data_IF_763717351429
#
_entry.id   IF_763717351429
#
_cell.length_a   1.000
_cell.length_b   1.000
_cell.length_c   1.000
_cell.angle_alpha   90.00
_cell.angle_beta   90.00
_cell.angle_gamma   90.00
#
_symmetry.space_group_name_H-M   'P 1'
#
loop_
_entity.id
_entity.type
_entity.pdbx_description
1 polymer ?
#
# COMPACT_ATOMS: atom_id res chain seq x y z
N UNK A 1 -20.15 -24.32 -11.31
CA UNK A 1 -20.91 -23.30 -10.88
C UNK A 1 -20.72 -22.44 -10.06
N UNK A 2 -20.35 -22.57 -8.69
CA UNK A 2 -20.05 -21.17 -7.61
C UNK A 2 -18.54 -21.00 -7.81
N UNK A 3 -17.29 -21.69 -8.54
CA UNK A 3 -16.59 -21.50 -8.04
C UNK A 3 -15.63 -20.25 -9.06
N UNK A 4 -17.05 -20.17 -10.41
CA UNK A 4 -16.70 -19.14 -11.51
C UNK A 4 -17.18 -17.89 -10.96
N UNK A 5 -18.14 -17.80 -10.09
CA UNK A 5 -18.69 -16.58 -9.26
C UNK A 5 -17.51 -16.48 -8.09
N UNK A 6 -17.03 -16.89 -7.60
CA UNK A 6 -16.09 -16.50 -6.62
C UNK A 6 -14.91 -15.99 -7.32
N UNK A 7 -14.48 -16.82 -7.87
CA UNK A 7 -13.30 -16.39 -9.13
C UNK A 7 -13.52 -14.64 -9.72
N UNK A 8 -14.79 -14.48 -10.20
CA UNK A 8 -15.38 -13.57 -11.00
C UNK A 8 -15.37 -11.82 -9.43
N UNK A 9 -15.77 -12.65 -8.72
CA UNK A 9 -15.50 -11.59 -7.26
C UNK A 9 -14.42 -11.41 -6.75
N UNK A 10 -13.74 -12.14 -6.52
CA UNK A 10 -12.57 -11.85 -5.34
C UNK A 10 -11.42 -11.55 -6.75
N UNK A 11 -11.35 -12.00 -7.78
CA UNK A 11 -10.24 -11.42 -9.08
C UNK A 11 -10.23 -10.01 -8.95
N UNK A 12 -11.63 -9.08 -9.16
CA UNK A 12 -11.09 -7.65 -9.56
C UNK A 12 -10.90 -7.09 -8.23
N UNK A 13 -11.30 -7.70 -7.16
CA UNK A 13 -10.66 -6.89 -5.36
C UNK A 13 -9.23 -7.03 -5.70
N UNK A 14 -8.93 -8.63 -5.82
CA UNK A 14 -7.46 -8.56 -5.17
C UNK A 14 -6.44 -7.57 -6.33
N UNK A 15 -6.82 -7.85 -7.35
CA UNK A 15 -6.16 -6.81 -8.25
C UNK A 15 -6.36 -5.45 -7.37
N UNK A 16 -7.33 -4.92 -7.51
CA UNK A 16 -7.47 -3.47 -7.14
C UNK A 16 -6.93 -3.34 -6.02
N UNK A 17 -6.80 -3.83 -4.98
CA UNK A 17 -6.16 -4.20 -3.20
C UNK A 17 -4.78 -4.22 -3.80
N UNK A 18 -4.06 -5.29 -4.44
CA UNK A 18 -2.73 -5.21 -5.03
C UNK A 18 -2.32 -4.13 -5.86
N UNK A 19 -2.76 -3.46 -6.49
CA UNK A 19 -2.61 -2.31 -7.00
C UNK A 19 -2.38 -1.22 -5.99
N UNK A 20 -3.55 -0.65 -5.49
CA UNK A 20 -3.01 -0.24 -4.04
C UNK A 20 -1.87 0.14 -3.10
N UNK A 21 -1.80 -1.15 -2.71
CA UNK A 21 -0.43 -1.79 -1.57
C UNK A 21 0.35 -1.09 -2.33
N UNK A 22 0.98 -1.73 -3.57
CA UNK A 22 1.81 -1.30 -4.91
C UNK A 22 2.02 0.00 -5.09
N UNK A 23 1.03 0.72 -5.19
CA UNK A 23 1.08 1.95 -5.71
C UNK A 23 1.52 2.86 -4.29
N UNK A 24 0.91 2.45 -3.16
CA UNK A 24 1.41 3.55 -1.82
C UNK A 24 2.88 2.54 -1.32
N UNK A 25 3.05 1.79 -1.71
CA UNK A 25 4.91 1.42 -0.96
C UNK A 25 5.50 2.38 -1.92
N UNK A 26 5.27 2.23 -3.51
CA UNK A 26 6.03 3.15 -3.96
C UNK A 26 6.19 4.52 -4.18
N UNK A 27 5.16 4.85 -3.44
CA UNK A 27 4.73 6.38 -3.52
C UNK A 27 6.01 6.84 -1.91
N UNK A 28 5.42 5.86 -0.74
CA UNK A 28 5.83 6.12 0.31
C UNK A 28 7.59 5.92 0.22
N UNK A 29 8.17 4.95 -0.62
CA UNK A 29 9.42 5.11 -0.83
C UNK A 29 10.26 6.22 -1.27
N UNK A 30 9.26 6.28 -2.58
CA UNK A 30 9.88 7.33 -3.55
C UNK A 30 9.80 8.77 -2.27
N UNK A 31 8.65 8.88 -1.43
CA UNK A 31 8.95 10.18 -0.58
C UNK A 31 10.01 9.95 0.68
N UNK A 32 10.08 9.30 0.83
CA UNK A 32 11.28 9.04 2.29
C UNK A 32 12.62 9.29 1.48
N UNK A 33 12.65 8.40 0.56
CA UNK A 33 14.33 8.24 -0.41
C UNK A 33 14.79 9.86 -0.28
N UNK A 34 13.33 10.84 -1.30
CA UNK A 34 13.85 12.43 -1.53
C UNK A 34 13.92 13.07 0.08
N UNK A 35 13.23 12.93 1.04
CA UNK A 35 13.52 13.40 2.15
C UNK A 35 14.38 12.75 3.13
N UNK A 36 14.99 11.76 3.01
CA UNK A 36 16.25 11.49 3.45
C UNK A 36 17.75 11.89 2.81
N UNK A 37 17.54 11.95 1.52
CA UNK A 37 18.44 12.54 0.84
C UNK A 37 18.18 14.01 0.65
N UNK A 38 17.71 14.87 1.29
CA UNK A 38 17.41 16.22 1.47
C UNK A 38 18.05 16.82 3.15
N UNK A 39 17.67 15.85 3.79
CA UNK A 39 17.95 15.72 5.48
C UNK A 39 19.62 15.37 5.20
N UNK A 40 20.25 14.60 4.63
CA UNK A 40 21.44 14.07 4.18
C UNK A 40 22.32 15.60 3.35
N UNK A 41 21.66 15.74 2.31
CA UNK A 41 22.64 17.01 2.28
C UNK A 41 22.62 18.29 2.59
N UNK A 42 20.70 18.71 3.75
CA UNK A 42 21.00 19.70 4.80
C UNK A 42 22.29 19.55 5.85
N UNK A 43 22.45 18.05 6.02
CA UNK A 43 23.13 18.02 7.54
C UNK A 43 24.73 18.48 6.84
N UNK A 44 25.17 17.99 5.70
CA UNK A 44 26.08 18.48 4.99
C UNK A 44 26.60 19.66 4.57
N UNK A 45 25.70 20.41 4.56
CA UNK A 45 25.46 21.63 4.46
C UNK A 45 26.07 22.42 5.54
N UNK A 46 25.52 22.08 6.85
CA UNK A 46 25.76 22.50 8.20
C UNK A 46 27.31 22.36 8.41
N UNK A 47 27.81 21.11 8.33
CA UNK A 47 28.98 20.50 8.67
C UNK A 47 30.57 21.61 7.98
N UNK A 48 29.73 22.08 6.32
CA UNK A 48 30.63 22.44 5.28
C UNK A 48 30.43 24.31 5.92
N UNK A 49 29.56 24.61 6.17
CA UNK A 49 29.45 25.76 6.49
C UNK A 49 30.49 26.05 7.98
N UNK A 50 30.46 25.24 9.03
CA UNK A 50 30.46 25.09 10.36
C UNK A 50 32.53 24.85 9.86
N UNK A 51 32.50 24.40 9.17
CA UNK A 51 34.55 23.81 8.66
C UNK A 51 34.76 25.48 8.48
N UNK A 52 34.00 26.39 7.46
CA UNK A 52 34.54 27.43 6.87
C UNK A 52 34.21 28.32 7.87
N UNK A 53 33.27 28.74 8.77
CA UNK A 53 33.82 29.71 9.93
C UNK A 53 34.65 29.42 10.91
N UNK A 54 34.68 27.49 11.07
CA UNK A 54 36.32 27.41 11.97
C UNK A 54 37.50 28.01 11.28
N UNK A 55 37.84 27.54 10.04
CA UNK A 55 38.98 27.88 9.31
C UNK A 55 39.03 29.72 8.97
N UNK A 56 37.20 30.29 8.96
CA UNK A 56 37.99 31.92 9.05
C UNK A 56 38.50 32.52 9.55
N UNK A 57 38.59 32.62 10.85
CA UNK A 57 40.05 33.16 11.40
C UNK A 57 41.34 32.38 11.10
N UNK A 58 42.03 31.81 10.64
CA UNK A 58 43.04 31.27 10.18
C UNK A 58 43.41 31.45 9.08
N UNK A 59 41.84 31.76 8.02
CA UNK A 59 42.26 32.52 6.61
C UNK A 59 42.62 34.26 6.87
N UNK A 60 41.75 34.30 8.22
CA UNK A 60 41.88 36.45 7.67
C UNK A 60 43.64 36.33 8.29
N UNK A 61 44.01 35.72 9.51
CA UNK A 61 45.64 35.95 9.58
C UNK A 61 46.46 34.90 9.39
N UNK A 62 46.00 34.50 7.81
CA UNK A 62 47.09 33.39 7.14
C UNK A 62 48.22 33.39 7.69
N UNK A 63 46.89 32.18 8.71
CA UNK A 63 47.85 31.04 9.66
C UNK A 63 47.64 29.97 8.74
N UNK A 64 48.45 29.64 8.12
CA UNK A 64 48.64 28.28 7.42
C UNK A 64 48.77 26.88 8.11
N UNK A 65 49.55 27.26 9.28
CA UNK A 65 49.88 25.94 10.10
C UNK A 65 48.40 25.50 11.34
N UNK A 66 47.55 26.53 11.09
CA UNK A 66 46.36 26.34 12.25
C UNK A 66 45.47 26.23 11.06
N UNK A 67 45.25 26.67 9.99
CA UNK A 67 44.18 25.96 8.54
C UNK A 67 44.81 24.71 8.06
N UNK A 68 46.03 24.28 8.11
CA UNK A 68 46.28 22.42 7.88
C UNK A 68 46.05 21.92 9.39
N UNK A 69 46.11 22.37 10.63
CA UNK A 69 45.78 21.42 11.33
C UNK A 69 44.21 21.44 11.59
N UNK A 70 43.58 22.33 11.12
CA UNK A 70 42.03 22.19 11.36
C UNK A 70 41.40 21.58 10.81
N UNK A 71 42.10 21.52 8.94
CA UNK A 71 41.69 20.79 7.87
C UNK A 71 41.91 19.19 8.24
N UNK A 72 43.17 19.12 8.95
CA UNK A 72 43.82 17.54 8.98
C UNK A 72 43.05 16.98 10.34
N UNK A 73 42.07 17.87 11.46
CA UNK A 73 41.33 17.42 12.12
C UNK A 73 39.65 16.84 11.56
N UNK A 74 39.29 17.33 10.61
CA UNK A 74 38.35 17.87 9.92
C UNK A 74 38.43 16.10 8.78
N UNK A 75 39.30 16.26 8.43
CA UNK A 75 40.15 15.04 7.66
C UNK A 75 39.95 13.57 8.50
N UNK A 76 39.85 13.69 9.68
CA UNK A 76 39.85 12.61 10.36
C UNK A 76 38.49 12.00 11.06
N UNK A 77 37.46 12.79 10.63
CA UNK A 77 36.00 13.09 10.84
C UNK A 77 35.86 11.55 10.23
N UNK A 78 35.21 10.17 10.54
CA UNK A 78 34.38 8.91 9.86
C UNK A 78 33.76 8.99 8.88
N UNK A 79 32.97 10.09 8.35
CA UNK A 79 32.22 10.72 7.55
C UNK A 79 32.47 11.59 6.40
N UNK A 80 33.97 12.12 7.07
CA UNK A 80 34.84 13.16 6.04
C UNK A 80 35.65 12.13 5.09
N UNK A 81 35.34 12.08 4.15
CA UNK A 81 36.19 11.11 3.34
C UNK A 81 37.80 11.73 2.51
N UNK A 82 36.93 13.48 1.71
CA UNK A 82 37.56 14.12 1.17
C UNK A 82 37.49 15.56 1.36
N UNK A 83 38.31 16.41 1.82
CA UNK A 83 38.53 18.01 1.44
C UNK A 83 39.47 18.86 0.95
N UNK A 84 39.20 19.95 0.33
CA UNK A 84 39.61 20.34 0.06
C UNK A 84 39.44 21.55 -0.25
N UNK A 85 40.61 22.78 -0.63
CA UNK A 85 40.80 24.24 -0.84
C UNK A 85 41.01 24.14 -2.12
N UNK A 86 39.98 25.08 -3.11
CA UNK A 86 40.67 25.42 -4.32
C UNK A 86 40.59 27.46 -4.37
N UNK A 87 42.08 27.58 -4.90
CA UNK A 87 42.00 28.97 -4.61
C UNK A 87 41.16 29.70 -5.91
N UNK A 88 41.13 30.66 -6.40
CA UNK A 88 40.35 31.06 -8.00
C UNK A 88 41.15 30.81 -9.17
N UNK A 89 42.47 30.02 -9.35
CA UNK A 89 42.72 29.89 -10.24
C UNK A 89 42.53 28.34 -10.68
N UNK A 90 41.42 27.72 -9.89
CA UNK A 90 40.95 26.37 -9.72
C UNK A 90 42.04 25.42 -9.26
N UNK A 91 43.16 25.48 -8.42
CA UNK A 91 44.62 24.75 -7.95
C UNK A 91 44.01 24.58 -6.41
N UNK A 92 44.30 23.36 -5.96
CA UNK A 92 44.14 22.93 -4.42
C UNK A 92 44.86 23.46 -3.73
N UNK A 93 45.20 24.10 -2.73
CA UNK A 93 45.97 24.42 -1.47
C UNK A 93 45.52 23.04 -0.64
N UNK A 94 46.86 22.77 -0.37
CA UNK A 94 47.08 21.63 0.80
C UNK A 94 46.70 20.18 0.35
N UNK A 95 47.46 20.03 -1.20
CA UNK A 95 47.27 18.52 -1.62
C UNK A 95 48.57 18.06 -0.41
N UNK A 96 49.21 18.23 0.71
CA UNK A 96 50.12 17.62 0.90
C UNK A 96 49.76 16.67 2.09
N UNK A 97 48.17 16.99 2.65
CA UNK A 97 47.38 16.00 3.35
C UNK A 97 46.97 14.70 2.72
N UNK A 98 47.18 14.71 2.12
CA UNK A 98 46.52 13.62 1.13
C UNK A 98 47.38 12.25 0.98
N UNK A 99 46.85 11.36 1.74
CA UNK A 99 46.57 9.64 1.41
C UNK A 99 47.06 9.70 -0.56
N UNK A 100 47.74 8.39 -0.22
CA UNK A 100 47.55 7.99 -2.21
C UNK A 100 46.30 7.32 -2.22
N UNK A 101 45.32 8.24 -3.21
CA UNK A 101 44.16 7.50 -3.57
C UNK A 101 44.06 6.59 -4.37
N UNK A 102 43.19 5.44 -4.62
CA UNK A 102 43.50 4.68 -5.99
C UNK A 102 42.76 5.37 -6.91
N UNK A 103 43.19 5.08 -8.11
CA UNK A 103 42.44 5.59 -9.42
C UNK A 103 41.16 4.98 -9.26
N UNK A 104 40.13 5.64 -9.53
CA UNK A 104 38.66 5.56 -9.78
C UNK A 104 37.80 5.62 -8.77
N UNK A 105 38.74 5.59 -7.38
CA UNK A 105 37.73 6.29 -6.23
C UNK A 105 36.90 7.10 -6.56
N UNK A 106 35.97 7.06 -5.20
CA UNK A 106 34.79 8.07 -5.15
C UNK A 106 35.67 9.55 -4.78
N UNK A 107 36.71 9.59 -3.89
CA UNK A 107 37.42 10.63 -3.89
C UNK A 107 38.39 11.50 -4.73
N UNK A 108 38.36 10.71 -6.26
CA UNK A 108 38.41 10.96 -7.48
C UNK A 108 37.18 12.12 -8.18
N UNK A 109 36.62 10.86 -8.25
CA UNK A 109 34.87 11.39 -8.62
C UNK A 109 34.52 12.40 -8.74
N UNK A 110 34.75 12.86 -6.85
CA UNK A 110 34.31 14.51 -5.81
C UNK A 110 35.60 15.19 -6.41
N UNK A 111 36.72 15.05 -6.56
CA UNK A 111 37.94 15.86 -7.05
C UNK A 111 37.20 16.61 -8.51
N UNK A 112 36.57 15.44 -9.80
CA UNK A 112 36.71 15.83 -11.05
C UNK A 112 35.72 16.51 -10.95
N UNK A 113 34.13 16.31 -10.63
CA UNK A 113 33.33 17.08 -10.46
C UNK A 113 33.55 18.37 -9.81
N UNK A 114 34.27 18.92 -8.71
CA UNK A 114 34.36 20.13 -8.04
C UNK A 114 35.18 21.05 -9.12
N UNK A 115 36.14 20.10 -9.61
CA UNK A 115 37.16 20.82 -10.63
C UNK A 115 36.62 21.56 -12.22
N UNK A 116 35.28 20.35 -12.14
CA UNK A 116 34.42 21.05 -13.65
C UNK A 116 33.36 22.18 -12.63
N UNK A 117 32.90 21.90 -11.71
CA UNK A 117 32.40 23.34 -10.82
C UNK A 117 33.46 24.42 -10.91
N UNK A 118 34.94 24.28 -10.47
CA UNK A 118 35.65 25.49 -10.51
C UNK A 118 36.09 26.05 -11.55
N UNK A 119 36.40 25.19 -12.63
CA UNK A 119 36.59 25.68 -13.62
C UNK A 119 35.61 26.31 -14.68
N UNK A 120 34.14 26.04 -14.19
CA UNK A 120 33.42 26.48 -15.22
C UNK A 120 33.10 28.07 -14.98
N UNK A 121 32.78 28.31 -16.43
CA UNK A 121 32.49 30.40 -16.44
C UNK A 121 31.08 30.54 -16.32
N UNK A 122 30.45 30.94 -15.37
CA UNK A 122 29.04 30.57 -14.43
C UNK A 122 28.35 31.37 -13.43
N UNK A 123 27.70 31.43 -13.22
CA UNK A 123 26.03 32.66 -12.58
C UNK A 123 26.39 30.98 -10.65
N UNK A 124 26.84 30.05 -11.13
CA UNK A 124 26.57 28.94 -10.47
C UNK A 124 28.08 29.12 -9.49
N UNK A 125 28.47 30.10 -9.27
CA UNK A 125 29.98 29.97 -8.41
C UNK A 125 29.56 30.58 -7.15
N UNK A 126 28.36 31.74 -6.94
CA UNK A 126 27.89 31.85 -5.85
C UNK A 126 26.82 30.94 -4.97
N UNK A 127 26.58 29.91 -5.22
CA UNK A 127 25.80 28.96 -4.97
C UNK A 127 26.16 27.58 -4.21
N UNK A 128 25.93 27.47 -3.11
CA UNK A 128 26.83 25.80 -2.64
C UNK A 128 25.91 25.03 -3.68
N UNK A 129 26.65 23.78 -3.98
CA UNK A 129 26.16 22.93 -4.93
C UNK A 129 26.41 21.96 -4.39
N UNK A 130 25.63 20.59 -4.80
CA UNK A 130 25.54 19.90 -4.32
C UNK A 130 25.60 18.52 -5.49
N UNK A 131 26.57 16.97 -4.87
CA UNK A 131 26.46 15.83 -5.84
C UNK A 131 25.81 15.11 -4.71
N UNK A 132 24.72 14.09 -5.18
CA UNK A 132 24.71 12.82 -4.83
C UNK A 132 24.68 11.91 -5.51
N UNK A 133 25.83 10.60 -5.42
CA UNK A 133 26.06 9.93 -6.36
C UNK A 133 25.58 8.38 -5.44
N UNK A 134 24.58 7.48 -5.87
CA UNK A 134 23.90 6.94 -5.12
C UNK A 134 24.49 5.26 -5.69
N UNK A 135 25.51 5.24 -6.55
CA UNK A 135 25.68 4.25 -7.06
C UNK A 135 27.09 3.87 -6.30
N UNK A 136 27.93 5.41 -6.05
CA UNK A 136 29.59 5.02 -5.69
C UNK A 136 29.39 5.45 -4.36
N UNK A 137 28.13 5.74 -4.14
CA UNK A 137 28.01 6.01 -2.38
C UNK A 137 28.69 7.43 -1.84
N UNK A 138 28.34 8.41 -2.16
CA UNK A 138 28.98 9.17 -2.08
C UNK A 138 28.02 10.89 -2.36
N UNK A 139 28.39 12.28 -0.98
CA UNK A 139 27.75 13.36 -1.05
C UNK A 139 28.84 14.11 -0.92
N UNK A 140 28.98 14.84 -2.20
CA UNK A 140 29.88 15.82 -2.25
C UNK A 140 29.04 17.65 -2.24
N UNK A 141 29.95 18.03 -1.50
CA UNK A 141 29.39 19.86 -1.19
C UNK A 141 30.65 20.50 -1.86
N UNK A 142 30.00 21.85 -2.44
CA UNK A 142 31.18 22.91 -3.24
C UNK A 142 30.83 24.10 -2.33
N UNK A 143 31.23 24.64 -1.66
CA UNK A 143 30.94 25.53 -1.12
C UNK A 143 31.79 26.98 -1.19
N UNK A 144 31.52 28.20 -2.03
CA UNK A 144 32.08 29.63 -2.09
C UNK A 144 32.63 30.06 -1.13
N UNK A 145 33.80 29.99 -0.67
CA UNK A 145 34.16 31.09 -0.08
C UNK A 145 34.15 32.30 -0.69
N UNK A 146 33.28 33.25 0.10
CA UNK A 146 32.79 34.79 -0.11
C UNK A 146 34.18 35.86 -0.09
N UNK A 147 33.99 36.95 -0.67
CA UNK A 147 35.05 38.14 -0.28
C UNK A 147 33.86 39.09 0.94
N UNK A 148 34.48 38.50 2.03
CA UNK A 148 34.20 39.81 3.33
C UNK A 148 34.83 41.17 3.13
N UNK A 149 33.95 41.93 3.64
CA UNK A 149 34.23 43.49 3.68
C UNK A 149 36.21 43.41 4.20
N UNK A 150 35.95 42.34 5.32
CA UNK A 150 37.40 42.36 6.42
C UNK A 150 38.37 41.69 5.55
N UNK A 151 38.42 40.75 4.47
CA UNK A 151 39.24 40.46 3.36
C UNK A 151 39.77 40.93 2.50
N UNK A 152 39.16 42.00 2.04
CA UNK A 152 39.29 43.61 1.39
C UNK A 152 40.02 44.40 2.24
N UNK A 153 39.97 44.27 3.35
CA UNK A 153 40.42 45.70 4.01
C UNK A 153 41.86 44.93 4.80
N UNK A 154 42.29 43.41 4.54
CA UNK A 154 43.09 42.97 5.65
C UNK A 154 44.62 43.10 5.21
N UNK A 155 45.38 43.49 5.87
CA UNK A 155 46.59 43.27 5.74
C UNK A 155 46.88 42.62 5.02
N UNK A 156 47.13 41.16 5.23
CA UNK A 156 47.62 40.07 4.77
C UNK A 156 47.49 39.84 2.90
N UNK A 157 47.08 40.27 2.24
CA UNK A 157 46.92 40.59 1.13
C UNK A 157 46.06 41.16 0.59
N UNK A 158 45.76 41.44 -0.78
CA UNK A 158 45.18 42.38 -1.02
C UNK A 158 44.25 42.01 -2.21
N UNK A 159 42.84 41.82 -1.53
CA UNK A 159 42.02 41.12 -2.40
C UNK A 159 40.67 42.51 -3.30
N UNK A 160 41.29 42.73 -4.59
CA UNK A 160 40.12 43.66 -5.11
C UNK A 160 38.63 43.47 -4.93
N UNK A 161 37.82 44.66 -4.45
CA UNK A 161 36.43 44.65 -4.09
C UNK A 161 35.52 43.90 -5.07
N UNK A 162 36.10 43.92 -6.41
CA UNK A 162 35.74 43.75 -7.56
C UNK A 162 35.48 41.79 -8.18
N UNK A 163 36.10 41.46 -6.88
CA UNK A 163 36.16 39.95 -6.75
C UNK A 163 35.38 39.64 -5.87
N UNK A 164 34.13 39.08 -5.84
CA UNK A 164 33.38 38.52 -4.92
C UNK A 164 33.42 36.91 -4.45
N UNK A 165 34.43 36.59 -5.17
CA UNK A 165 34.63 35.09 -4.67
C UNK A 165 35.99 34.51 -4.28
N UNK A 166 36.70 34.02 -3.56
CA UNK A 166 37.97 34.09 -3.06
C UNK A 166 38.63 32.31 -3.47
N UNK A 167 37.56 31.95 -3.57
CA UNK A 167 38.29 30.43 -3.54
C UNK A 167 36.47 29.55 -3.31
N UNK A 168 36.93 27.93 -3.69
CA UNK A 168 35.71 27.37 -2.71
C UNK A 168 36.65 25.77 -2.06
N UNK A 169 35.75 25.74 -1.13
CA UNK A 169 35.76 24.52 0.02
C UNK A 169 34.75 23.48 -0.64
N UNK A 170 35.50 22.30 -1.07
CA UNK A 170 34.87 20.77 -1.79
C UNK A 170 35.01 20.13 -0.88
N UNK A 171 33.85 19.11 -0.07
CA UNK A 171 34.14 18.09 0.36
C UNK A 171 33.15 16.90 -0.01
N UNK A 172 33.88 15.91 0.31
CA UNK A 172 33.42 14.83 0.27
C UNK A 172 33.04 13.61 1.17
N UNK A 173 31.67 13.35 1.75
CA UNK A 173 30.98 12.64 2.24
C UNK A 173 30.52 11.49 2.36
N UNK A 174 30.89 10.18 2.91
CA UNK A 174 30.60 8.87 2.58
C UNK A 174 28.72 8.38 2.14
N UNK A 175 27.87 8.51 1.93
CA UNK A 175 26.59 8.24 1.73
C UNK A 175 26.29 6.68 2.12
N UNK A 176 27.59 6.31 2.96
CA UNK A 176 27.06 4.20 2.81
C UNK A 176 26.03 4.18 4.15
N UNK A 177 26.05 5.22 4.88
CA UNK A 177 24.84 5.22 6.20
C UNK A 177 23.72 5.24 5.64
N UNK A 178 23.16 6.48 4.86
CA UNK A 178 22.03 6.87 3.99
C UNK A 178 21.69 5.58 3.25
N UNK A 179 22.72 4.77 2.50
CA UNK A 179 22.13 3.89 1.94
C UNK A 179 22.00 2.71 2.66
N UNK A 180 22.79 2.37 3.08
CA UNK A 180 22.52 1.48 4.77
C UNK A 180 21.40 1.31 4.97
N UNK A 181 20.71 2.24 5.69
CA UNK A 181 19.08 2.76 6.17
C UNK A 181 18.20 2.68 5.21
N UNK A 182 18.36 3.13 3.99
CA UNK A 182 17.23 3.25 2.83
C UNK A 182 17.23 1.90 2.44
N UNK A 183 18.43 0.84 2.37
CA UNK A 183 18.07 -0.36 1.90
C UNK A 183 17.37 -1.43 3.27
N UNK A 184 17.62 -1.22 4.65
CA UNK A 184 16.70 -1.33 5.33
C UNK A 184 15.15 -1.36 5.14
N UNK A 185 15.18 -0.10 5.53
CA UNK A 185 13.99 0.67 5.02
C UNK A 185 13.02 0.27 3.85
N UNK A 186 13.70 -0.10 2.63
CA UNK A 186 13.20 -1.08 1.59
C UNK A 186 12.63 -2.52 2.18
N UNK A 187 13.77 -3.30 2.56
CA UNK A 187 13.61 -4.32 3.12
C UNK A 187 12.16 -4.46 3.76
N UNK A 188 12.08 -3.42 4.89
CA UNK A 188 11.51 -3.74 6.04
C UNK A 188 9.94 -3.24 5.02
N UNK A 189 9.85 -2.24 4.27
CA UNK A 189 8.61 -2.05 3.74
C UNK A 189 8.27 -3.12 2.75
N UNK A 190 9.09 -3.91 1.99
CA UNK A 190 8.59 -5.04 1.20
C UNK A 190 8.04 -5.74 2.43
N UNK A 191 8.51 -6.38 3.52
CA UNK A 191 8.17 -7.49 4.31
C UNK A 191 6.82 -6.78 4.73
N UNK A 192 6.24 -5.68 5.08
CA UNK A 192 5.20 -5.08 5.31
C UNK A 192 4.17 -5.31 4.24
N UNK A 193 4.70 -4.73 3.19
CA UNK A 193 3.60 -4.95 1.98
C UNK A 193 2.79 -6.10 1.56
N UNK A 194 3.78 -7.16 1.77
CA UNK A 194 3.41 -8.70 1.62
C UNK A 194 2.41 -9.30 2.93
N UNK A 195 2.72 -8.46 4.08
CA UNK A 195 2.24 -8.57 5.37
C UNK A 195 0.82 -8.13 5.32
N UNK A 196 0.41 -7.00 4.72
CA UNK A 196 -0.51 -6.32 4.71
C UNK A 196 -1.40 -6.91 3.67
N UNK A 197 -0.78 -7.37 2.20
CA UNK A 197 -1.35 -8.07 1.04
C UNK A 197 -1.85 -9.53 1.56
N UNK A 198 -0.91 -10.67 1.95
CA UNK A 198 -1.38 -11.40 2.59
C UNK A 198 -2.98 -11.32 3.78
N UNK A 199 -2.52 -10.39 4.43
CA UNK A 199 -3.90 -10.16 5.52
C UNK A 199 -5.12 -9.51 4.80
N UNK A 200 -4.88 -8.94 3.67
CA UNK A 200 -6.30 -7.92 2.90
C UNK A 200 -6.53 -9.17 2.31
N UNK A 201 -5.76 -10.10 1.46
CA UNK A 201 -6.42 -11.06 0.56
C UNK A 201 -7.28 -12.37 1.89
N UNK A 202 -6.51 -12.99 2.52
CA UNK A 202 -7.01 -13.88 3.91
C UNK A 202 -8.49 -13.06 4.57
N UNK A 203 -8.29 -11.60 4.77
CA UNK A 203 -9.66 -10.79 5.16
C UNK A 203 -10.28 -10.64 4.12
N UNK A 204 -10.69 -10.56 2.94
CA UNK A 204 -11.58 -10.56 2.25
C UNK A 204 -12.42 -12.22 1.87
N UNK A 205 -11.49 -13.13 1.46
CA UNK A 205 -11.74 -14.03 1.24
C UNK A 205 -12.38 -15.24 2.39
N UNK A 206 -12.23 -14.48 3.80
CA UNK A 206 -12.76 -15.40 4.92
C UNK A 206 -14.17 -14.38 5.23
N UNK A 207 -14.24 -12.76 4.82
CA UNK A 207 -15.26 -11.86 5.16
C UNK A 207 -16.51 -12.36 3.68
N UNK A 208 -15.81 -12.44 2.48
CA UNK A 208 -17.10 -13.64 1.46
C UNK A 208 -17.70 -14.65 1.76
N UNK A 209 -16.95 -15.56 2.62
CA UNK A 209 -16.90 -16.75 2.64
C UNK A 209 -18.48 -17.01 4.05
N UNK A 210 -17.92 -15.77 4.89
CA UNK A 210 -18.86 -15.74 6.21
C UNK A 210 -20.11 -15.02 5.76
N UNK A 211 -19.82 -13.94 5.16
CA UNK A 211 -21.13 -13.22 4.89
C UNK A 211 -22.16 -13.19 3.45
N UNK A 212 -21.55 -13.87 2.30
CA UNK A 212 -22.17 -14.69 1.52
C UNK A 212 -22.40 -16.00 1.12
N UNK A 213 -21.15 -16.85 1.40
CA UNK A 213 -21.35 -17.77 1.08
C UNK A 213 -21.92 -18.95 1.73
N UNK A 214 -21.55 -19.16 2.88
CA UNK A 214 -22.16 -19.55 4.38
C UNK A 214 -23.95 -19.61 4.23
N UNK A 215 -24.34 -18.02 4.28
CA UNK A 215 -25.94 -17.77 4.19
C UNK A 215 -26.26 -18.48 3.59
N UNK A 216 -25.56 -17.98 1.86
CA UNK A 216 -26.40 -18.54 0.55
C UNK A 216 -26.44 -20.06 0.22
N UNK A 217 -25.36 -21.34 1.40
CA UNK A 217 -25.71 -22.38 0.90
C UNK A 217 -26.83 -22.82 2.05
N UNK A 218 -27.19 -22.36 2.68
CA UNK A 218 -27.92 -22.78 3.96
C UNK A 218 -29.06 -22.70 3.30
N UNK A 219 -29.59 -20.69 2.76
CA UNK A 219 -30.74 -21.11 1.77
C UNK A 219 -30.52 -21.97 0.42
N UNK A 220 -29.88 -22.56 -0.03
CA UNK A 220 -30.27 -23.48 -0.99
C UNK A 220 -30.45 -24.86 -0.43
N UNK A 221 -29.65 -25.05 0.80
CA UNK A 221 -30.30 -26.64 1.47
C UNK A 221 -32.02 -26.58 1.54
N UNK A 222 -32.11 -25.22 2.78
CA UNK A 222 -33.35 -24.48 2.34
C UNK A 222 -34.81 -24.68 1.52
N UNK A 223 -33.85 -24.46 0.44
CA UNK A 223 -34.39 -24.44 -0.78
C UNK A 223 -35.12 -25.84 -1.50
N UNK A 224 -33.88 -26.65 -1.50
CA UNK A 224 -34.25 -28.64 -1.40
C UNK A 224 -34.75 -28.65 -0.23
N UNK A 225 -35.18 -28.85 0.68
CA UNK A 225 -36.00 -29.54 1.48
C UNK A 225 -37.54 -28.96 1.61
N UNK A 226 -37.75 -27.27 1.06
CA UNK A 226 -38.88 -27.16 0.52
C UNK A 226 -39.41 -28.03 -0.25
N UNK A 227 -38.26 -27.80 -1.83
CA UNK A 227 -39.01 -28.35 -3.08
C UNK A 227 -39.27 -30.11 -2.78
N UNK A 228 -38.88 -30.80 -2.16
CA UNK A 228 -38.69 -32.27 -1.03
C UNK A 228 -40.34 -32.22 -0.55
N UNK A 229 -40.71 -31.14 -0.32
CA UNK A 229 -42.36 -31.22 0.84
C UNK A 229 -42.12 -31.32 2.05
N UNK A 230 -41.37 -30.68 2.37
CA UNK A 230 -41.02 -30.03 3.88
C UNK A 230 -41.89 -28.73 4.27
N UNK A 231 -42.57 -29.12 5.39
CA UNK A 231 -43.66 -27.86 5.54
C UNK A 231 -42.80 -26.66 6.12
N UNK A 232 -43.20 -25.30 6.10
CA UNK A 232 -42.31 -24.27 6.23
C UNK A 232 -42.25 -24.15 8.12
N UNK A 233 -42.62 -24.98 8.91
CA UNK A 233 -42.20 -25.07 10.37
C UNK A 233 -41.24 -25.54 10.75
N UNK A 234 -40.77 -27.14 9.73
CA UNK A 234 -40.16 -28.13 10.02
C UNK A 234 -38.66 -27.29 9.41
N UNK A 235 -38.50 -26.54 8.66
CA UNK A 235 -37.15 -25.76 7.76
C UNK A 235 -36.42 -25.50 8.92
N UNK A 236 -34.77 -24.98 9.10
CA UNK A 236 -33.97 -24.49 9.78
C UNK A 236 -34.47 -23.03 10.32
N UNK A 237 -33.75 -22.58 11.30
CA UNK A 237 -34.01 -20.95 11.50
C UNK A 237 -33.32 -20.45 10.58
N UNK A 238 -34.03 -19.45 10.00
CA UNK A 238 -33.34 -18.35 9.14
C UNK A 238 -32.24 -17.82 9.64
N UNK A 239 -31.23 -17.31 8.95
CA UNK A 239 -30.43 -16.84 9.16
C UNK A 239 -30.57 -15.13 9.11
N UNK A 240 -30.48 -14.31 10.20
CA UNK A 240 -30.66 -12.30 10.22
C UNK A 240 -29.44 -12.08 8.96
N UNK A 241 -28.78 -12.53 8.06
CA UNK A 241 -27.86 -11.66 7.51
C UNK A 241 -28.17 -11.34 6.05
N UNK A 242 -29.32 -12.65 5.59
CA UNK A 242 -29.85 -12.54 4.15
C UNK A 242 -31.30 -12.27 4.65
N UNK A 243 -31.57 -11.65 5.36
CA UNK A 243 -32.61 -11.50 6.46
C UNK A 243 -34.02 -10.97 5.27
N UNK A 244 -34.11 -10.31 4.51
CA UNK A 244 -35.13 -10.11 3.64
C UNK A 244 -35.48 -11.43 2.63
N UNK A 245 -34.40 -11.35 1.84
CA UNK A 245 -34.81 -12.67 0.63
C UNK A 245 -34.94 -13.86 1.74
N UNK A 246 -34.57 -14.26 3.10
CA UNK A 246 -35.08 -15.35 3.80
C UNK A 246 -36.43 -14.82 4.19
N UNK A 247 -36.84 -14.65 4.67
CA UNK A 247 -38.18 -13.85 4.84
C UNK A 247 -39.12 -14.25 3.44
N UNK A 248 -38.86 -14.14 2.49
CA UNK A 248 -39.95 -13.80 1.30
C UNK A 248 -39.69 -15.01 0.76
N UNK A 249 -38.46 -16.06 0.65
CA UNK A 249 -38.65 -17.35 0.61
C UNK A 249 -39.76 -18.30 1.57
N UNK A 250 -39.66 -17.92 3.09
CA UNK A 250 -40.66 -18.83 4.05
C UNK A 250 -42.23 -18.21 3.67
N UNK A 251 -42.27 -17.23 3.39
CA UNK A 251 -43.59 -16.68 2.83
C UNK A 251 -44.29 -17.49 1.63
N UNK A 252 -43.37 -18.21 0.75
CA UNK A 252 -43.56 -18.42 -0.80
C UNK A 252 -43.91 -19.54 -0.09
N UNK A 253 -42.80 -20.53 0.76
CA UNK A 253 -43.62 -21.61 1.28
C UNK A 253 -44.66 -21.97 2.08
N UNK A 254 -45.08 -21.15 2.82
CA UNK A 254 -45.75 -21.07 3.58
C UNK A 254 -47.61 -20.85 2.99
N UNK A 255 -47.33 -19.72 1.95
CA UNK A 255 -48.42 -19.71 0.56
C UNK A 255 -49.00 -20.88 -0.48
N UNK A 256 -47.60 -21.79 -0.97
CA UNK A 256 -47.89 -23.35 -1.01
C UNK A 256 -48.33 -24.19 -0.29
N UNK A 257 -48.06 -24.24 1.50
CA UNK A 257 -48.43 -25.37 2.13
C UNK A 257 -50.30 -25.02 2.28
N UNK A 258 -50.74 -23.34 2.51
CA UNK A 258 -51.43 -23.43 2.75
C UNK A 258 -52.80 -23.78 1.56
N UNK A 259 -52.27 -23.49 0.10
CA UNK A 259 -52.40 -24.23 -1.12
C UNK A 259 -52.76 -25.52 -1.02
N UNK A 260 -51.78 -26.29 -0.79
CA UNK A 260 -51.81 -27.92 -0.92
C UNK A 260 -52.97 -28.41 0.06
N UNK A 261 -53.10 -27.41 1.62
CA UNK A 261 -54.16 -27.85 2.17
C UNK A 261 -55.86 -27.40 2.00
N UNK A 262 -55.74 -25.89 0.97
CA UNK A 262 -57.06 -25.90 0.53
C UNK A 262 -57.57 -26.86 -0.82
N UNK A 263 -56.15 -26.89 -1.46
CA UNK A 263 -56.44 -28.26 -2.53
C UNK A 263 -57.31 -29.91 -1.57
N UNK A 264 -56.80 -30.20 -1.00
CA UNK A 264 -56.68 -31.17 0.12
C UNK A 264 -58.06 -31.28 0.92
N UNK A 265 -58.68 -30.16 1.10
CA UNK A 265 -60.12 -30.32 1.82
C UNK A 265 -60.89 -29.75 0.44
N UNK A 266 -61.18 -29.05 -0.38
CA UNK A 266 -61.78 -29.48 -1.67
C UNK A 266 -62.42 -30.47 -1.99
N UNK A 267 -60.83 -31.43 -2.30
CA UNK A 267 -61.14 -32.66 -2.64
C UNK A 267 -61.97 -33.81 -1.94
N UNK A 268 -61.82 -32.94 -0.54
CA UNK A 268 -62.31 -33.85 0.69
C UNK A 268 -63.41 -33.82 0.84
N UNK A 269 -63.91 -32.21 0.88
CA UNK A 269 -65.36 -32.28 0.72
C UNK A 269 -65.91 -32.75 -0.70
N UNK A 270 -65.90 -32.61 -1.73
CA UNK A 270 -66.15 -32.68 -2.84
C UNK A 270 -66.33 -34.43 -3.24
N UNK A 271 -65.78 -35.58 -2.44
CA UNK A 271 -65.80 -36.83 -2.00
C UNK A 271 -66.98 -37.72 -1.14
N UNK A 272 -66.63 -36.55 -0.37
CA UNK A 272 -68.23 -36.47 0.87
C UNK A 272 -69.17 -36.21 0.47
N UNK A 273 -69.41 -35.30 -0.61
CA UNK A 273 -71.01 -34.72 -1.02
C UNK A 273 -71.09 -35.58 -2.23
N UNK A 274 -69.89 -36.13 -2.91
CA UNK A 274 -70.67 -37.46 -4.04
C UNK A 274 -71.00 -38.50 -3.23
N UNK A 275 -70.54 -39.30 -2.48
CA UNK A 275 -70.54 -40.37 -1.46
C UNK A 275 -72.09 -40.01 -0.74
N UNK A 276 -72.52 -38.66 -0.28
CA UNK A 276 -73.56 -38.66 -0.02
C UNK A 276 -75.12 -38.30 -0.53
N UNK A 277 -75.12 -37.92 -1.77
CA UNK A 277 -75.67 -38.06 -3.31
C UNK A 277 -75.65 -39.75 -3.40
N UNK A 278 -74.97 -40.45 -3.33
CA UNK A 278 -74.68 -41.92 -3.76
C UNK A 278 -75.69 -42.45 -2.69
N UNK A 279 -75.72 -42.04 -1.36
CA UNK A 279 -76.31 -42.85 -0.43
C UNK A 279 -77.60 -42.74 -0.29
N UNK A 280 -77.91 -41.46 -0.83
CA UNK A 280 -79.40 -41.34 -1.15
C UNK A 280 -80.16 -41.93 -2.14
N UNK A 281 -79.52 -41.72 -3.21
CA UNK A 281 -79.82 -42.47 -4.32
C UNK A 281 -79.72 -43.89 -4.32
N UNK A 282 -78.99 -44.57 -3.45
CA UNK A 282 -79.67 -46.55 -3.43
C UNK A 282 -80.74 -45.90 -2.44
N UNK A 283 -80.99 -45.50 -1.48
CA UNK A 283 -82.28 -44.91 -0.76
C UNK A 283 -83.48 -45.29 -1.80
N UNK A 284 -83.47 -43.99 -2.45
CA UNK A 284 -84.45 -44.35 -3.81
C UNK A 284 -84.76 -44.87 -4.34
N UNK A 285 -83.98 -45.94 -4.33
CA UNK A 285 -84.17 -46.93 -5.25
C UNK A 285 -84.65 -48.25 -4.25
N UNK A 286 -84.45 -48.30 -2.97
CA UNK A 286 -85.15 -48.91 -2.05
C UNK A 286 -86.62 -49.09 -1.72
N UNK A 287 -86.90 -47.73 -2.01
CA UNK A 287 -88.15 -47.16 -1.52
C UNK A 287 -89.24 -47.04 -2.59
N UNK A 288 -88.61 -47.89 -3.90
CA UNK A 288 -89.90 -47.71 -5.07
C UNK A 288 -90.40 -49.11 -5.19
N UNK A 289 -90.10 -50.10 -4.23
CA UNK A 289 -90.26 -51.55 -5.05
C UNK A 289 -91.22 -51.92 -4.28
N UNK A 290 -92.78 -51.25 -4.39
CA UNK A 290 -94.59 -52.02 -3.81
C UNK A 290 -94.83 -53.15 -4.82
N UNK A 291 -94.39 -54.26 -4.89
CA UNK A 291 -95.20 -55.77 -5.09
C UNK A 291 -96.67 -55.62 -5.27
N UNK A 292 -97.45 -55.43 -6.53
CA UNK A 292 -98.02 -55.21 -6.59
C UNK A 292 -98.31 -57.01 -6.77
N UNK A 293 -99.74 -57.40 -6.43
CA UNK A 293 -100.76 -58.47 -6.01
C UNK A 293 -100.77 -59.58 -6.81
N UNK A 294 -101.49 -60.89 -6.15
CA UNK A 294 -101.86 -61.84 -6.86
C UNK A 294 -101.64 -63.13 -6.67
N UNK A 295 -101.44 -64.27 -6.05
CA UNK A 295 -103.32 -65.38 -6.06
C UNK A 295 -103.52 -66.34 -7.27
N UNK A 296 -103.98 -67.67 -6.45
CA UNK A 296 -104.05 -68.62 -7.60
C UNK A 296 -103.11 -69.83 -7.22
N UNK A 297 -103.19 -70.65 -6.09
CA UNK A 297 -104.48 -71.95 -6.25
C UNK A 297 -103.77 -73.17 -6.75
N UNK A 298 -103.72 -74.05 -6.26
CA UNK A 298 -104.18 -75.68 -6.67
C UNK A 298 -103.18 -76.57 -6.04
N UNK A 299 -104.68 -77.77 -5.70
CA UNK A 299 -104.12 -78.79 -4.92
C UNK A 299 -104.03 -79.03 -3.24
N UNK A 300 -104.75 -80.00 -2.41
CA UNK A 300 -106.10 -80.49 -2.82
C UNK A 300 -107.29 -79.78 -2.35
#
# INVERSE_FOLDING_TARGET
MFDNLIARAIVPVTIAVTGFVIFGCIFLYSFIKVDMTAEAVRHVDGLAETVVRATHYAMMEDDRDSLRNILANVNRLAEVERIRIYDQRSQPKFSDLEGVTAPGSFSVRVDEWSKKIVSGSGQDRGETLHQVDHDYGFIAVNMPILNEPKCSTAACHFHAEDEPILGFLSLGFSSAHLEKTLALLKTRMIAFSLMVLFLTVVGVAALLRINLFLPILRLTHEMEQAVNGVAEPDLPKSNRKLGKLGRDFRLLVKQRDEALLRKDATTAARGSDDRLEQADSRRRTSAGHEPTATAGSGEN
#
